data_IF_712066678204
#
_entry.id   IF_712066678204
#
_cell.length_a   1.000
_cell.length_b   1.000
_cell.length_c   1.000
_cell.angle_alpha   90.00
_cell.angle_beta   90.00
_cell.angle_gamma   90.00
#
_symmetry.space_group_name_H-M   'P 1'
#
loop_
_entity.id
_entity.type
_entity.pdbx_description
1 polymer ?
#
# COMPACT_ATOMS: atom_id res chain seq x y z
N UNK A 1 -67.93 -10.54 -40.54
CA UNK A 1 -67.72 -9.62 -41.47
C UNK A 1 -66.61 -8.78 -41.00
N UNK A 2 -65.42 -9.74 -41.15
CA UNK A 2 -64.49 -9.85 -41.65
C UNK A 2 -63.54 -9.29 -42.22
N UNK A 3 -62.51 -8.81 -41.36
CA UNK A 3 -61.03 -7.80 -42.25
C UNK A 3 -60.23 -8.99 -42.56
N UNK A 4 -59.16 -8.41 -43.66
CA UNK A 4 -58.60 -9.36 -44.47
C UNK A 4 -57.29 -9.85 -43.55
N UNK A 5 -56.90 -11.13 -44.07
CA UNK A 5 -55.84 -11.85 -43.37
C UNK A 5 -55.13 -12.69 -44.91
N UNK A 6 -53.83 -12.11 -44.75
CA UNK A 6 -53.23 -13.69 -45.60
C UNK A 6 -52.70 -12.77 -47.08
N UNK A 7 -51.90 -11.74 -47.43
CA UNK A 7 -50.79 -11.82 -48.44
C UNK A 7 -49.72 -12.40 -48.05
N UNK A 8 -49.93 -13.92 -48.43
CA UNK A 8 -48.82 -15.29 -48.18
C UNK A 8 -48.54 -15.03 -49.76
N UNK A 9 -47.14 -14.41 -50.17
CA UNK A 9 -46.49 -14.14 -51.27
C UNK A 9 -45.38 -14.83 -50.94
N UNK A 10 -44.70 -16.51 -51.38
CA UNK A 10 -43.68 -16.62 -51.70
C UNK A 10 -42.25 -16.84 -51.37
N UNK A 11 -41.60 -17.67 -50.35
CA UNK A 11 -40.56 -17.91 -50.22
C UNK A 11 -39.79 -18.73 -51.04
N UNK A 12 -38.70 -19.32 -51.38
CA UNK A 12 -38.36 -20.48 -52.39
C UNK A 12 -37.36 -20.89 -51.18
N UNK A 13 -36.37 -22.02 -51.20
CA UNK A 13 -36.24 -22.92 -50.01
C UNK A 13 -34.96 -22.39 -49.67
N UNK A 14 -34.92 -23.15 -48.48
CA UNK A 14 -33.73 -23.13 -47.47
C UNK A 14 -32.53 -23.32 -48.17
N UNK A 15 -31.48 -22.63 -48.34
CA UNK A 15 -30.08 -22.44 -48.64
C UNK A 15 -29.42 -22.81 -47.56
N UNK A 16 -28.92 -24.00 -47.49
CA UNK A 16 -28.05 -24.70 -46.02
C UNK A 16 -26.80 -23.63 -46.24
N UNK A 17 -26.51 -22.76 -45.56
CA UNK A 17 -25.21 -22.00 -44.81
C UNK A 17 -24.27 -23.25 -45.02
N UNK A 18 -23.39 -22.98 -45.62
CA UNK A 18 -21.73 -23.61 -45.65
C UNK A 18 -21.02 -23.64 -44.24
N UNK A 19 -20.52 -24.48 -43.90
CA UNK A 19 -19.78 -24.70 -42.48
C UNK A 19 -18.83 -23.98 -42.12
N UNK A 20 -18.06 -22.48 -43.25
CA UNK A 20 -17.49 -21.78 -43.49
C UNK A 20 -17.95 -20.23 -42.17
N UNK A 21 -19.27 -19.90 -42.07
CA UNK A 21 -19.59 -19.37 -40.83
C UNK A 21 -18.63 -19.30 -39.71
N UNK A 22 -18.49 -20.33 -39.42
CA UNK A 22 -18.25 -20.68 -37.81
C UNK A 22 -17.11 -20.24 -37.49
N UNK A 23 -15.80 -19.75 -38.10
CA UNK A 23 -15.24 -19.20 -37.69
C UNK A 23 -15.30 -18.07 -37.81
N UNK A 24 -15.54 -17.23 -38.30
CA UNK A 24 -16.17 -15.70 -38.67
C UNK A 24 -16.91 -15.43 -37.39
N UNK A 25 -17.97 -15.73 -37.09
CA UNK A 25 -18.58 -15.71 -35.65
C UNK A 25 -18.07 -16.12 -34.55
N UNK A 26 -16.55 -17.29 -34.85
CA UNK A 26 -16.24 -17.32 -33.57
C UNK A 26 -14.75 -16.21 -33.31
N UNK A 27 -14.29 -15.77 -34.54
CA UNK A 27 -13.72 -14.01 -34.28
C UNK A 27 -14.41 -13.33 -34.08
N UNK A 28 -15.19 -13.06 -34.76
CA UNK A 28 -16.24 -11.57 -34.21
C UNK A 28 -16.62 -11.83 -32.55
N UNK A 29 -16.81 -12.97 -32.26
CA UNK A 29 -17.35 -13.28 -30.67
C UNK A 29 -16.38 -13.01 -29.93
N UNK A 30 -14.76 -13.32 -30.00
CA UNK A 30 -13.78 -13.82 -29.26
C UNK A 30 -13.26 -11.77 -29.50
N UNK A 31 -13.38 -11.33 -30.35
CA UNK A 31 -12.90 -10.34 -30.11
C UNK A 31 -13.82 -8.80 -29.46
N UNK A 32 -15.24 -9.12 -29.49
CA UNK A 32 -16.26 -8.66 -28.45
C UNK A 32 -16.21 -9.65 -27.33
N UNK A 33 -16.28 -10.22 -26.90
CA UNK A 33 -15.72 -10.93 -25.88
C UNK A 33 -14.01 -10.23 -25.24
N UNK A 34 -13.14 -10.07 -25.98
CA UNK A 34 -11.59 -9.36 -25.46
C UNK A 34 -11.84 -7.94 -25.71
N UNK A 35 -12.94 -7.13 -26.20
CA UNK A 35 -12.98 -5.87 -25.94
C UNK A 35 -13.81 -5.47 -24.64
N UNK A 36 -14.81 -6.40 -24.27
CA UNK A 36 -15.55 -5.99 -23.15
C UNK A 36 -14.86 -6.40 -22.23
N UNK A 37 -14.01 -7.35 -21.89
CA UNK A 37 -13.23 -8.10 -20.77
C UNK A 37 -11.84 -7.09 -20.82
N UNK A 38 -11.43 -5.77 -21.52
CA UNK A 38 -10.97 -4.82 -21.69
C UNK A 38 -11.49 -3.35 -21.08
N UNK A 39 -12.64 -3.48 -20.73
CA UNK A 39 -13.53 -2.31 -20.44
C UNK A 39 -13.75 -2.30 -18.96
N UNK A 40 -13.86 -3.30 -18.23
CA UNK A 40 -13.82 -3.56 -16.90
C UNK A 40 -12.55 -4.11 -15.87
N UNK A 41 -11.21 -3.88 -16.93
CA UNK A 41 -9.86 -3.92 -16.02
C UNK A 41 -9.21 -3.10 -16.02
N UNK A 42 -9.75 -1.52 -15.86
CA UNK A 42 -8.67 -0.36 -15.65
C UNK A 42 -8.90 -0.65 -14.09
N UNK A 43 -7.55 -0.52 -13.22
CA UNK A 43 -7.50 -0.79 -12.32
C UNK A 43 -8.10 -0.17 -11.05
N UNK A 44 -8.72 -0.22 -10.21
CA UNK A 44 -9.19 0.57 -8.81
C UNK A 44 -7.82 0.17 -8.07
N UNK A 45 -6.88 0.91 -8.88
CA UNK A 45 -5.54 1.08 -8.08
C UNK A 45 -5.78 2.38 -7.77
N UNK A 46 -6.22 2.96 -8.32
CA UNK A 46 -6.50 4.36 -8.02
C UNK A 46 -7.13 5.00 -6.34
N UNK A 47 -7.31 4.29 -5.48
CA UNK A 47 -7.64 4.62 -4.09
C UNK A 47 -6.43 4.11 -3.23
N UNK A 48 -5.17 4.23 -3.58
CA UNK A 48 -4.17 4.43 -2.34
C UNK A 48 -4.41 5.60 -1.73
N UNK A 49 -4.76 5.34 -0.44
CA UNK A 49 -5.06 7.09 0.24
C UNK A 49 -4.00 7.62 0.22
N UNK A 50 -3.86 8.98 -0.43
CA UNK A 50 -2.73 9.80 -0.51
C UNK A 50 -2.53 9.61 0.71
N UNK A 51 -1.05 9.61 1.00
CA UNK A 51 0.35 9.83 2.10
C UNK A 51 -0.71 9.97 3.56
N UNK A 52 -0.71 9.21 4.05
CA UNK A 52 -1.35 9.08 5.42
C UNK A 52 0.21 9.38 6.43
N UNK A 53 0.92 10.45 5.81
CA UNK A 53 1.85 11.07 7.57
C UNK A 53 1.13 10.55 8.42
N UNK A 54 1.46 9.22 9.03
CA UNK A 54 0.66 8.98 10.54
C UNK A 54 1.83 9.99 10.78
N UNK A 55 1.38 10.78 12.04
CA UNK A 55 2.19 11.45 12.72
C UNK A 55 1.83 10.82 13.89
N UNK A 56 3.25 10.62 15.07
CA UNK A 56 3.25 10.19 16.29
C UNK A 56 2.35 11.12 17.10
N UNK A 57 1.50 10.78 18.06
CA UNK A 57 0.84 11.85 19.12
C UNK A 57 2.03 12.33 20.33
N UNK A 58 1.64 13.18 20.78
CA UNK A 58 2.92 13.71 21.81
C UNK A 58 2.97 12.75 23.20
N UNK A 59 3.98 12.25 23.36
CA UNK A 59 4.50 11.37 24.52
C UNK A 59 6.18 10.35 24.29
N UNK A 60 5.29 9.52 25.10
CA UNK A 60 6.34 8.16 24.64
C UNK A 60 6.25 7.38 23.60
N UNK A 61 7.19 7.01 22.93
CA UNK A 61 7.47 6.25 21.99
C UNK A 61 8.31 5.06 22.38
N UNK A 62 7.86 3.94 21.79
CA UNK A 62 8.68 2.54 22.40
C UNK A 62 9.22 2.09 21.07
N UNK A 63 10.35 1.80 20.08
CA UNK A 63 10.83 1.10 18.84
C UNK A 63 11.62 -0.39 19.84
N UNK A 64 11.11 -1.11 19.52
CA UNK A 64 11.73 -2.37 19.79
C UNK A 64 12.99 -2.60 18.40
N UNK A 65 13.93 -3.22 18.85
CA UNK A 65 15.00 -3.17 17.85
C UNK A 65 15.87 -4.77 18.09
N UNK A 66 16.46 -5.28 16.72
CA UNK A 66 17.09 -6.50 16.38
C UNK A 66 18.41 -6.44 16.30
N UNK A 67 19.31 -7.03 17.35
CA UNK A 67 20.48 -6.89 17.95
C UNK A 67 21.21 -6.09 19.04
N UNK A 68 20.39 -5.44 19.23
CA UNK A 68 20.89 -4.47 20.86
C UNK A 68 21.54 -4.90 21.99
N UNK A 69 22.20 -5.81 21.76
CA UNK A 69 23.04 -6.76 22.97
C UNK A 69 24.38 -6.11 23.31
N UNK A 70 24.56 -4.38 22.66
CA UNK A 70 26.30 -3.63 22.85
C UNK A 70 25.60 -2.47 23.37
N UNK A 71 26.19 -1.94 24.10
CA UNK A 71 26.69 -0.83 25.03
C UNK A 71 26.66 0.74 23.28
N UNK A 72 27.95 -0.16 22.19
CA UNK A 72 28.32 0.89 21.60
C UNK A 72 26.80 0.83 20.28
N UNK A 73 26.11 -0.13 19.84
CA UNK A 73 25.09 -0.51 19.28
C UNK A 73 23.81 0.58 19.94
N UNK A 74 23.52 0.19 21.06
CA UNK A 74 22.65 1.75 21.84
C UNK A 74 23.21 2.81 21.63
N UNK A 75 24.52 3.29 21.78
CA UNK A 75 25.08 4.51 21.47
C UNK A 75 24.62 4.75 20.01
N UNK A 76 24.90 4.00 18.84
CA UNK A 76 24.95 4.40 17.81
C UNK A 76 23.05 4.71 17.88
N UNK A 77 22.38 4.14 18.06
CA UNK A 77 20.72 4.51 17.50
C UNK A 77 20.49 5.40 18.50
N UNK A 78 20.80 5.82 19.97
CA UNK A 78 20.47 6.95 20.47
C UNK A 78 20.88 8.31 20.08
N UNK A 79 22.29 8.02 19.12
CA UNK A 79 22.80 9.35 18.64
C UNK A 79 22.09 9.95 16.96
N UNK A 80 21.83 8.81 16.40
CA UNK A 80 20.91 8.82 15.52
C UNK A 80 19.39 9.11 15.49
N UNK A 81 18.86 8.98 16.61
CA UNK A 81 17.21 9.53 16.99
C UNK A 81 17.60 11.18 17.72
N UNK A 82 18.78 11.44 18.47
CA UNK A 82 19.06 12.31 19.07
C UNK A 82 19.57 13.65 17.55
N UNK A 83 19.48 13.06 16.78
CA UNK A 83 19.69 14.05 15.38
C UNK A 83 18.73 14.41 14.85
N UNK A 84 17.13 13.20 15.33
CA UNK A 84 16.39 13.79 15.06
C UNK A 84 15.28 14.72 15.39
N UNK A 85 14.78 15.94 14.12
CA UNK A 85 14.17 17.41 14.94
C UNK A 85 13.05 17.09 15.78
N UNK A 86 12.57 17.35 16.89
CA UNK A 86 11.60 17.12 17.82
C UNK A 86 11.99 15.73 18.65
N UNK A 87 12.86 15.64 18.49
CA UNK A 87 13.44 14.02 19.93
C UNK A 87 13.64 15.24 21.21
N UNK A 88 13.24 14.65 22.00
CA UNK A 88 13.83 15.76 23.42
C UNK A 88 14.35 14.59 24.55
N UNK A 89 14.60 13.60 24.63
CA UNK A 89 15.11 12.25 25.32
C UNK A 89 14.78 10.79 24.49
N UNK A 90 16.12 10.37 24.68
CA UNK A 90 16.45 8.71 24.25
C UNK A 90 16.80 8.48 25.28
N UNK A 91 15.87 6.85 25.68
CA UNK A 91 16.46 5.99 26.87
C UNK A 91 16.42 4.47 26.34
N UNK A 92 18.24 4.38 25.84
CA UNK A 92 17.66 2.82 25.30
C UNK A 92 18.08 1.85 26.46
N UNK A 93 17.44 0.51 26.34
CA UNK A 93 17.60 -0.46 27.18
C UNK A 93 17.81 -1.52 26.39
N UNK A 94 19.14 -1.58 26.66
CA UNK A 94 19.82 -3.35 26.57
C UNK A 94 18.98 -4.57 26.91
N UNK A 95 18.64 -4.73 28.01
CA UNK A 95 18.11 -5.93 28.35
C UNK A 95 17.30 -6.23 28.06
N UNK A 96 16.08 -5.31 27.23
CA UNK A 96 14.76 -5.37 26.43
C UNK A 96 14.89 -5.41 25.24
N UNK A 97 16.21 -4.94 24.37
CA UNK A 97 16.12 -4.63 23.28
C UNK A 97 15.45 -3.21 22.90
N UNK A 98 15.20 -2.70 23.79
CA UNK A 98 14.22 -1.17 23.51
C UNK A 98 14.73 -0.41 23.57
N UNK A 99 14.47 0.80 22.61
CA UNK A 99 14.68 1.99 22.90
C UNK A 99 13.72 3.28 22.76
N UNK A 100 13.48 3.59 24.34
CA UNK A 100 12.45 4.82 24.84
C UNK A 100 12.71 6.07 24.06
N UNK A 101 11.97 7.16 23.02
CA UNK A 101 12.20 8.20 22.71
C UNK A 101 11.10 8.95 23.35
N UNK A 102 11.49 9.70 23.86
CA UNK A 102 10.47 10.95 24.48
C UNK A 102 10.27 12.25 23.35
N UNK A 103 8.80 12.60 22.72
CA UNK A 103 8.29 13.29 21.76
C UNK A 103 7.78 14.46 22.57
N UNK A 104 7.93 15.61 22.56
CA UNK A 104 7.48 16.75 23.39
C UNK A 104 6.17 17.28 22.56
N UNK A 105 5.20 17.77 22.77
CA UNK A 105 3.81 18.42 22.35
C UNK A 105 3.57 19.42 21.39
N UNK A 106 4.78 19.95 21.49
CA UNK A 106 5.02 21.41 20.84
C UNK A 106 5.82 20.95 19.51
N UNK A 107 6.49 19.35 19.18
CA UNK A 107 7.09 19.67 18.23
C UNK A 107 6.36 17.86 17.53
N UNK A 108 5.44 17.44 16.95
CA UNK A 108 5.39 16.51 16.05
C UNK A 108 6.03 15.45 15.59
N UNK A 109 6.26 14.70 15.70
CA UNK A 109 7.52 13.86 14.87
C UNK A 109 6.46 12.75 13.79
N UNK A 110 7.32 12.46 12.65
CA UNK A 110 6.19 11.33 11.73
C UNK A 110 7.14 9.61 12.32
N UNK A 111 6.53 9.14 12.18
CA UNK A 111 6.78 7.73 12.22
C UNK A 111 7.77 7.02 11.70
N UNK A 112 7.44 7.23 10.12
CA UNK A 112 8.65 6.91 9.53
C UNK A 112 10.56 7.55 9.47
N UNK A 113 10.08 9.02 10.12
CA UNK A 113 11.43 9.84 10.65
C UNK A 113 12.01 8.61 11.77
N UNK A 114 11.47 8.37 12.94
CA UNK A 114 11.88 7.77 13.93
C UNK A 114 12.39 6.56 13.63
N UNK A 115 11.75 5.27 12.67
CA UNK A 115 11.70 4.31 12.12
C UNK A 115 13.02 4.29 11.01
N UNK A 116 12.75 5.56 10.07
CA UNK A 116 14.25 5.49 9.27
C UNK A 116 15.57 6.09 9.89
N UNK A 117 15.62 6.96 10.79
CA UNK A 117 16.98 7.00 12.24
C UNK A 117 17.14 5.84 12.49
N UNK A 118 16.34 4.56 13.14
CA UNK A 118 16.31 3.90 13.48
C UNK A 118 17.41 3.25 12.28
N UNK A 119 16.75 2.29 11.49
CA UNK A 119 17.52 2.06 10.92
C UNK A 119 18.74 2.71 10.14
N UNK A 120 18.69 3.84 9.80
CA UNK A 120 19.99 4.32 9.84
C UNK A 120 21.28 4.05 10.96
N UNK A 121 21.23 3.41 11.79
CA UNK A 121 22.19 3.71 12.34
C UNK A 121 23.04 1.85 12.13
N UNK A 122 22.51 1.20 11.38
CA UNK A 122 22.71 -0.01 10.67
C UNK A 122 21.41 -1.12 11.56
N UNK A 123 20.91 -0.91 12.50
CA UNK A 123 19.81 -2.00 13.36
C UNK A 123 18.26 -1.77 13.10
N UNK A 124 18.28 -2.80 13.02
CA UNK A 124 16.86 -2.83 12.09
C UNK A 124 15.86 -3.07 13.29
N UNK A 125 14.71 -2.12 13.11
CA UNK A 125 13.18 -1.53 14.04
C UNK A 125 12.60 -2.81 13.16
N UNK A 126 11.72 -3.66 14.92
CA UNK A 126 10.78 -4.84 14.83
C UNK A 126 9.58 -4.26 15.06
N UNK A 127 9.43 -3.37 15.79
CA UNK A 127 8.11 -2.83 16.27
C UNK A 127 8.27 -1.50 17.00
N UNK A 128 7.40 -0.49 16.51
CA UNK A 128 7.20 0.90 17.01
C UNK A 128 5.66 1.01 17.64
N UNK A 129 5.75 1.41 18.70
CA UNK A 129 4.50 1.58 20.19
C UNK A 129 4.23 3.34 20.09
N UNK A 130 3.05 3.13 20.11
CA UNK A 130 3.67 5.02 20.60
C UNK A 130 1.59 4.81 21.73
N UNK A 131 1.22 5.06 22.49
CA UNK A 131 0.31 5.44 22.87
C UNK A 131 -0.06 3.49 23.39
N UNK A 132 -1.78 3.66 22.95
CA UNK A 132 -2.20 2.15 22.28
C UNK A 132 -2.08 1.24 21.22
N UNK A 133 -1.37 2.04 20.23
CA UNK A 133 -0.84 1.45 18.80
C UNK A 133 0.13 0.68 18.52
N UNK A 134 0.61 -0.24 18.21
CA UNK A 134 1.34 -1.08 17.67
C UNK A 134 1.70 -0.97 16.25
N UNK A 135 2.92 -0.70 16.04
CA UNK A 135 3.11 -1.05 14.17
C UNK A 135 4.51 -1.37 13.88
N UNK A 136 4.14 -2.76 13.58
CA UNK A 136 5.51 -3.68 12.76
C UNK A 136 5.81 -2.83 11.38
N UNK A 137 6.81 -3.84 11.16
CA UNK A 137 7.40 -3.30 9.99
C UNK A 137 6.65 -3.44 8.72
N UNK A 138 5.84 -4.58 8.76
CA UNK A 138 4.77 -4.41 7.27
C UNK A 138 3.68 -3.60 7.52
N UNK A 139 3.36 -2.65 8.52
CA UNK A 139 2.32 -1.59 8.72
C UNK A 139 3.07 -0.21 8.60
N UNK A 140 4.69 -0.32 8.65
CA UNK A 140 5.12 0.81 8.33
C UNK A 140 5.79 1.05 6.70
N UNK A 141 5.81 -0.22 6.36
CA UNK A 141 6.46 -0.67 5.15
C UNK A 141 6.00 0.00 3.77
N UNK A 142 4.30 0.36 3.91
CA UNK A 142 3.50 1.25 2.72
C UNK A 142 4.06 3.04 3.03
N UNK A 143 4.14 3.22 4.32
CA UNK A 143 4.34 4.45 5.03
C UNK A 143 6.00 5.06 4.33
N UNK A 144 6.87 3.96 4.45
CA UNK A 144 8.18 4.02 4.26
C UNK A 144 7.94 4.60 2.57
N UNK A 145 7.61 3.38 1.68
CA UNK A 145 7.76 3.96 0.47
C UNK A 145 6.90 5.21 -0.02
N UNK A 146 5.84 5.79 0.29
CA UNK A 146 5.41 6.60 0.34
C UNK A 146 6.61 8.04 0.61
N UNK A 147 7.10 7.84 1.65
CA UNK A 147 7.95 8.84 2.29
C UNK A 147 9.14 8.79 1.94
N UNK A 148 9.67 7.78 0.82
CA UNK A 148 10.60 7.68 -0.11
C UNK A 148 10.34 8.54 -1.40
N UNK A 149 9.38 7.99 -2.19
CA UNK A 149 8.69 8.56 -3.28
C UNK A 149 8.56 9.91 -3.75
N UNK A 150 8.43 10.91 -2.50
CA UNK A 150 7.92 11.91 -2.14
C UNK A 150 9.06 12.83 -1.92
N UNK A 151 10.46 12.20 -1.66
CA UNK A 151 11.74 12.35 -1.44
C UNK A 151 12.17 12.85 -3.09
N UNK A 152 12.05 12.16 -4.18
CA UNK A 152 12.57 11.75 -5.55
C UNK A 152 12.07 13.00 -6.39
N UNK A 153 11.24 14.18 -5.71
CA UNK A 153 10.83 15.14 -6.56
C UNK A 153 11.67 16.71 -6.94
#
# INVERSE_FOLDING_TARGET
MDTAIGVWRRLPPIKQLSNNDTEVVMRAAKVLVVLFVCAVAAPVLAQQPMAQTKKLAPGVVIVAVEDMHCATCAKKVARKLYAVKGVKRVAPSLEKDLVTVHVPADRPVAVVTIWSAVAASGIKPVELRFGTERLDAEAIAPLLAAAKASQVR
#
